data_IF_300675217051
#
_entry.id   IF_300675217051
#
_cell.length_a   1.000
_cell.length_b   1.000
_cell.length_c   1.000
_cell.angle_alpha   90.00
_cell.angle_beta   90.00
_cell.angle_gamma   90.00
#
_symmetry.space_group_name_H-M   'P 1'
#
loop_
_entity.id
_entity.type
_entity.pdbx_description
1 polymer ?
#
# COMPACT_ATOMS: atom_id res chain seq x y z
N UNK A 1 1.66 2.37 -19.81
CA UNK A 1 0.96 1.46 -18.68
C UNK A 1 -0.27 1.95 -18.08
N UNK A 2 -1.24 1.22 -17.69
CA UNK A 2 -2.88 1.20 -17.40
C UNK A 2 -2.52 1.45 -15.88
N UNK A 3 -2.77 2.79 -15.73
CA UNK A 3 -2.79 2.82 -14.03
C UNK A 3 -3.45 2.24 -13.17
N UNK A 4 -4.93 1.41 -13.51
CA UNK A 4 -5.69 0.60 -12.77
C UNK A 4 -4.76 -0.89 -13.04
N UNK A 5 -3.72 -1.08 -13.75
CA UNK A 5 -2.91 -2.53 -13.55
C UNK A 5 -2.25 -2.59 -12.98
N UNK A 6 -1.19 -1.12 -12.16
CA UNK A 6 -0.30 -1.33 -11.93
C UNK A 6 -0.84 -1.09 -10.18
N UNK A 7 -2.19 -0.41 -9.92
CA UNK A 7 -2.92 -0.79 -8.79
C UNK A 7 -3.56 -1.93 -8.58
N UNK A 8 -4.00 -2.38 -9.76
CA UNK A 8 -4.23 -4.03 -8.84
C UNK A 8 -3.09 -4.76 -8.59
N UNK A 9 -2.01 -5.10 -9.28
CA UNK A 9 -0.48 -5.58 -8.78
C UNK A 9 -0.35 -5.22 -7.44
N UNK A 10 -0.39 -4.03 -6.74
CA UNK A 10 0.12 -3.67 -6.73
C UNK A 10 -1.03 -4.03 -5.09
N UNK A 11 -2.14 -3.74 -5.00
CA UNK A 11 -3.11 -4.43 -4.06
C UNK A 11 -3.03 -6.30 -3.79
N UNK A 12 -2.77 -6.34 -5.00
CA UNK A 12 -2.50 -8.25 -4.39
C UNK A 12 -1.01 -8.54 -4.02
N UNK A 13 0.12 -7.76 -4.42
CA UNK A 13 1.21 -7.78 -3.22
C UNK A 13 0.50 -7.36 -2.04
N UNK A 14 0.06 -6.76 -1.26
CA UNK A 14 -0.37 -5.77 -0.75
C UNK A 14 -1.21 -7.66 0.61
N UNK A 15 -1.97 -8.08 -0.08
CA UNK A 15 -2.75 -9.31 0.16
C UNK A 15 -1.77 -10.19 0.99
N UNK A 16 -0.51 -10.40 0.18
CA UNK A 16 0.40 -11.34 0.26
C UNK A 16 1.29 -11.24 1.28
N UNK A 17 1.74 -10.17 1.72
CA UNK A 17 2.69 -9.35 2.50
C UNK A 17 2.35 -9.53 4.22
N UNK A 18 3.47 -10.37 4.58
CA UNK A 18 3.55 -10.31 6.05
C UNK A 18 3.40 -8.85 6.49
N UNK A 19 2.77 -8.07 7.90
CA UNK A 19 2.75 -7.00 8.56
C UNK A 19 3.84 -6.10 8.72
N UNK A 20 5.23 -7.02 8.72
CA UNK A 20 6.71 -6.67 8.88
C UNK A 20 6.90 -6.09 7.23
N UNK A 21 7.09 -6.94 6.45
CA UNK A 21 6.84 -6.70 5.37
C UNK A 21 6.48 -5.34 4.33
N UNK A 22 4.76 -5.45 5.08
CA UNK A 22 4.07 -4.07 4.62
C UNK A 22 4.28 -2.89 5.44
N UNK A 23 4.93 -2.72 6.88
CA UNK A 23 5.43 -1.42 7.44
C UNK A 23 6.45 -1.48 6.73
N UNK A 24 7.48 -2.22 6.36
CA UNK A 24 8.68 -1.85 5.86
C UNK A 24 8.77 -1.33 3.98
N UNK A 25 7.79 -1.83 3.43
CA UNK A 25 7.46 -0.94 2.01
C UNK A 25 6.45 0.22 2.57
N UNK A 26 5.76 0.52 3.12
CA UNK A 26 4.76 1.90 3.73
C UNK A 26 6.28 2.53 4.14
N UNK A 27 6.95 2.80 4.82
CA UNK A 27 7.83 3.33 5.64
C UNK A 27 9.07 3.91 3.75
N UNK A 28 9.10 2.95 3.43
CA UNK A 28 9.62 3.42 2.05
C UNK A 28 8.97 4.20 0.81
N UNK A 29 7.84 3.85 1.04
CA UNK A 29 6.96 4.66 -0.16
C UNK A 29 6.87 6.19 0.42
N UNK A 30 6.81 6.24 2.22
CA UNK A 30 7.17 7.60 2.79
C UNK A 30 7.73 8.84 1.99
N UNK A 31 8.68 8.41 1.56
CA UNK A 31 9.69 8.77 1.24
C UNK A 31 9.90 9.15 -0.33
N UNK A 32 8.67 8.33 -1.14
CA UNK A 32 9.02 9.01 -2.35
C UNK A 32 7.93 9.64 -2.62
N UNK A 33 5.98 9.02 -2.01
CA UNK A 33 4.97 9.60 -2.48
C UNK A 33 5.10 11.02 -1.37
N UNK A 34 3.99 11.98 -2.36
CA UNK A 34 3.26 12.90 -1.52
C UNK A 34 2.66 12.49 -0.10
N UNK A 35 2.22 13.50 0.42
CA UNK A 35 1.59 13.05 1.81
C UNK A 35 -0.13 12.57 1.42
N UNK A 36 -0.65 13.37 0.38
CA UNK A 36 -1.71 13.11 0.08
C UNK A 36 -1.99 12.14 -0.21
N UNK A 37 -0.98 11.22 -1.45
CA UNK A 37 -0.92 9.88 -1.77
C UNK A 37 -0.90 8.73 -1.01
N UNK A 38 0.28 8.99 -0.29
CA UNK A 38 0.72 8.36 1.04
C UNK A 38 -0.21 8.17 1.99
N UNK A 39 -1.09 8.96 1.79
CA UNK A 39 -2.77 8.74 2.70
C UNK A 39 -3.64 7.68 2.54
N UNK A 40 -3.81 8.02 1.02
CA UNK A 40 -4.70 7.44 -0.11
C UNK A 40 -4.38 5.96 -0.02
N UNK A 41 -2.79 5.96 0.01
CA UNK A 41 -2.54 4.40 -0.08
C UNK A 41 -2.67 3.57 1.23
N UNK A 42 -2.23 4.21 2.72
CA UNK A 42 -2.78 4.14 3.49
C UNK A 42 -3.98 3.36 3.90
N UNK A 43 -5.47 3.87 3.59
CA UNK A 43 -6.87 3.88 3.25
C UNK A 43 -7.21 2.84 2.92
N UNK A 44 -6.22 2.37 1.49
CA UNK A 44 -6.49 1.17 0.65
C UNK A 44 -6.06 0.30 1.07
N UNK A 45 -4.81 0.25 1.91
CA UNK A 45 -4.25 -1.28 2.92
C UNK A 45 -5.32 -1.35 4.04
N UNK A 46 -5.74 -0.20 4.60
CA UNK A 46 -6.82 -0.55 5.88
C UNK A 46 -7.44 -1.47 5.11
N UNK A 47 -8.48 -1.36 4.06
CA UNK A 47 -9.60 -1.76 3.15
C UNK A 47 -9.31 -2.98 3.16
N UNK A 48 -8.19 -3.07 2.58
CA UNK A 48 -7.84 -4.51 1.86
C UNK A 48 -7.49 -5.51 3.21
N UNK A 49 -7.17 -4.61 4.05
CA UNK A 49 -6.59 -5.60 5.70
C UNK A 49 -6.87 -4.98 6.89
N UNK A 50 -7.99 -5.33 7.74
CA UNK A 50 -8.81 -4.56 8.33
C UNK A 50 -8.26 -5.03 9.57
N UNK A 51 -7.34 -5.95 9.63
CA UNK A 51 -6.26 -5.77 10.85
C UNK A 51 -4.89 -5.05 11.18
N UNK A 52 -4.76 -4.50 9.96
CA UNK A 52 -3.30 -4.09 9.72
C UNK A 52 -3.39 -2.59 10.67
N UNK A 53 -2.86 -2.42 11.40
CA UNK A 53 -2.53 -0.67 12.13
C UNK A 53 -1.21 -0.21 12.00
#
# INVERSE_FOLDING_TARGET
MNNEMIYTMFLNSIRNMSDTELKNTLAKTRGILSESDYNKLLELIKKERKNFN
#
